data_IF_074361434462
#
_entry.id   IF_074361434462
#
_cell.length_a   1.000
_cell.length_b   1.000
_cell.length_c   1.000
_cell.angle_alpha   90.00
_cell.angle_beta   90.00
_cell.angle_gamma   90.00
#
_symmetry.space_group_name_H-M   'P 1'
#
loop_
_entity.id
_entity.type
_entity.pdbx_description
1 polymer ?
#
# COMPACT_ATOMS: atom_id res chain seq x y z
N UNK A 1 -19.47 -31.93 -5.64
CA UNK A 1 -19.43 -31.12 -5.84
C UNK A 1 -18.97 -30.69 -7.42
N UNK A 2 -19.73 -29.91 -8.12
CA UNK A 2 -19.90 -29.80 -9.53
C UNK A 2 -18.68 -28.68 -9.81
N UNK A 3 -17.73 -29.28 -11.19
CA UNK A 3 -16.18 -28.70 -11.48
C UNK A 3 -16.71 -27.48 -11.49
N UNK A 4 -15.73 -26.21 -11.60
CA UNK A 4 -16.00 -24.80 -11.57
C UNK A 4 -15.87 -24.43 -13.14
N UNK A 5 -15.87 -25.86 -14.17
CA UNK A 5 -16.13 -25.53 -15.32
C UNK A 5 -17.52 -25.72 -16.08
N UNK A 6 -18.52 -26.00 -14.52
CA UNK A 6 -20.30 -26.44 -15.15
C UNK A 6 -20.71 -24.92 -15.00
N UNK A 7 -20.16 -23.80 -14.09
CA UNK A 7 -20.26 -22.15 -14.06
C UNK A 7 -19.31 -21.72 -15.09
N UNK A 8 -18.30 -21.97 -15.81
CA UNK A 8 -17.60 -21.44 -16.39
C UNK A 8 -16.32 -20.43 -15.82
N UNK A 9 -15.96 -21.29 -15.07
CA UNK A 9 -14.71 -20.42 -14.06
C UNK A 9 -13.53 -21.68 -14.62
N UNK A 10 -12.45 -20.94 -14.56
CA UNK A 10 -11.02 -21.77 -14.35
C UNK A 10 -10.84 -22.89 -13.78
N UNK A 11 -10.63 -23.94 -13.80
CA UNK A 11 -10.14 -25.23 -12.71
C UNK A 11 -9.09 -24.97 -11.56
N UNK A 12 -9.12 -23.54 -11.34
CA UNK A 12 -8.08 -22.95 -10.53
C UNK A 12 -9.08 -22.31 -9.15
N UNK A 13 -10.07 -21.96 -9.84
CA UNK A 13 -11.20 -21.10 -8.64
C UNK A 13 -11.13 -22.34 -8.06
N UNK A 14 -11.24 -23.80 -7.95
CA UNK A 14 -11.87 -24.44 -7.07
C UNK A 14 -10.14 -24.49 -6.02
N UNK A 15 -9.52 -24.49 -6.65
CA UNK A 15 -8.02 -24.41 -5.77
C UNK A 15 -7.58 -23.03 -4.62
N UNK A 16 -8.13 -22.32 -5.70
CA UNK A 16 -8.06 -20.63 -4.42
C UNK A 16 -9.44 -20.57 -3.60
N UNK A 17 -10.65 -21.48 -3.96
CA UNK A 17 -11.62 -21.66 -3.04
C UNK A 17 -11.41 -22.52 -1.19
N UNK A 18 -10.57 -23.73 -2.48
CA UNK A 18 -10.15 -24.37 -0.59
C UNK A 18 -8.61 -23.96 0.13
N UNK A 19 -8.11 -22.72 -0.95
CA UNK A 19 -7.08 -22.23 -0.17
C UNK A 19 -7.56 -21.20 0.62
N UNK A 20 -8.37 -20.43 0.33
CA UNK A 20 -8.95 -19.30 0.98
C UNK A 20 -9.92 -19.95 2.21
N UNK A 21 -10.58 -21.62 1.43
CA UNK A 21 -11.07 -22.04 2.96
C UNK A 21 -9.61 -22.50 3.90
N UNK A 22 -9.13 -22.84 3.78
CA UNK A 22 -8.10 -23.61 4.92
C UNK A 22 -7.33 -22.56 5.38
N UNK A 23 -7.31 -21.10 5.03
CA UNK A 23 -6.38 -20.43 5.29
C UNK A 23 -7.68 -19.55 6.54
N UNK A 24 -9.04 -19.80 6.45
CA UNK A 24 -10.07 -19.09 7.11
C UNK A 24 -10.31 -20.13 8.15
N UNK A 25 -10.08 -21.55 7.94
CA UNK A 25 -9.72 -22.64 9.23
C UNK A 25 -8.89 -22.37 9.83
N UNK A 26 -7.49 -22.09 9.74
CA UNK A 26 -6.23 -22.07 9.99
C UNK A 26 -6.20 -20.94 10.93
N UNK A 27 -7.38 -19.26 10.31
CA UNK A 27 -6.80 -18.23 10.76
C UNK A 27 -7.98 -18.43 12.43
N UNK A 28 -8.90 -18.90 12.31
CA UNK A 28 -10.00 -19.58 13.34
C UNK A 28 -9.22 -20.29 14.24
N UNK A 29 -8.67 -21.32 14.01
CA UNK A 29 -7.64 -21.97 15.02
C UNK A 29 -6.69 -21.58 15.70
N UNK A 30 -6.03 -20.63 15.02
CA UNK A 30 -4.81 -19.49 15.44
C UNK A 30 -5.62 -18.65 16.47
N UNK A 31 -6.94 -17.92 16.21
CA UNK A 31 -7.65 -16.97 16.93
C UNK A 31 -8.37 -17.96 18.41
N UNK A 32 -8.90 -19.08 18.36
CA UNK A 32 -9.34 -19.78 19.37
C UNK A 32 -8.32 -19.88 20.46
N UNK A 33 -6.69 -20.41 19.75
CA UNK A 33 -5.75 -20.41 20.82
C UNK A 33 -5.91 -19.87 22.09
N UNK A 34 -5.79 -20.26 22.86
CA UNK A 34 -5.39 -19.68 24.45
C UNK A 34 -4.55 -18.38 24.39
N UNK A 35 -4.29 -16.91 24.60
CA UNK A 35 -3.44 -16.27 24.12
C UNK A 35 -3.43 -16.20 25.28
N UNK A 36 -3.45 -16.65 26.44
CA UNK A 36 -2.46 -16.62 27.75
C UNK A 36 -2.24 -18.28 28.46
N UNK A 37 -1.46 -18.75 27.60
CA UNK A 37 -1.16 -19.51 28.08
C UNK A 37 0.84 -20.22 28.06
N UNK A 38 1.19 -20.08 29.22
CA UNK A 38 2.55 -20.72 29.31
C UNK A 38 3.28 -20.32 30.32
N UNK A 39 3.66 -19.66 31.20
CA UNK A 39 5.04 -19.59 31.88
C UNK A 39 6.55 -20.12 31.43
N UNK A 40 6.64 -20.37 30.38
CA UNK A 40 7.84 -20.58 29.13
C UNK A 40 9.34 -19.46 29.92
N UNK A 41 10.43 -20.19 29.90
CA UNK A 41 11.71 -18.96 29.71
C UNK A 41 11.64 -18.52 28.68
N UNK A 42 10.82 -18.50 27.62
CA UNK A 42 10.67 -17.85 26.02
C UNK A 42 10.59 -15.89 26.47
N UNK A 43 10.91 -15.44 25.26
CA UNK A 43 10.24 -14.01 25.46
C UNK A 43 9.09 -14.08 25.40
N UNK A 44 8.27 -12.98 25.95
CA UNK A 44 7.12 -12.73 25.72
C UNK A 44 6.66 -12.20 24.36
N UNK A 45 5.31 -12.30 24.38
CA UNK A 45 4.77 -11.61 23.13
C UNK A 45 4.34 -10.23 23.25
N UNK A 46 4.55 -9.83 24.15
CA UNK A 46 5.05 -7.70 24.10
C UNK A 46 6.31 -7.71 24.01
N UNK A 47 7.16 -8.71 24.18
CA UNK A 47 8.73 -8.10 23.93
C UNK A 47 9.04 -8.51 22.45
N UNK A 48 8.66 -9.56 22.18
CA UNK A 48 8.43 -9.91 20.37
C UNK A 48 7.91 -8.56 19.70
N UNK A 49 7.06 -8.31 20.13
CA UNK A 49 6.04 -7.29 19.65
C UNK A 49 6.85 -5.44 19.56
N UNK A 50 7.15 -5.25 20.79
CA UNK A 50 8.12 -4.33 21.21
C UNK A 50 9.22 -4.29 20.40
N UNK A 51 10.08 -5.26 19.83
CA UNK A 51 11.52 -5.08 18.97
C UNK A 51 11.03 -5.02 17.61
N UNK A 52 9.51 -5.39 16.84
CA UNK A 52 9.24 -5.48 15.83
C UNK A 52 8.50 -4.08 15.75
N UNK A 53 7.91 -3.31 16.23
CA UNK A 53 7.59 -2.24 16.50
C UNK A 53 8.56 -1.04 16.57
N UNK A 54 9.74 -1.25 17.19
CA UNK A 54 11.02 -0.50 17.29
C UNK A 54 11.36 -0.66 15.94
N UNK A 55 12.04 -2.12 15.08
CA UNK A 55 12.43 -2.19 13.63
C UNK A 55 11.32 -1.11 12.49
N UNK A 56 10.29 -1.51 12.82
CA UNK A 56 8.98 -0.89 11.95
C UNK A 56 9.26 0.79 12.06
N UNK A 57 9.25 1.68 13.15
CA UNK A 57 9.56 2.61 13.57
C UNK A 57 10.78 3.30 12.71
N UNK A 58 11.91 2.68 13.05
CA UNK A 58 13.43 3.01 12.24
C UNK A 58 13.00 3.37 11.33
N UNK A 59 12.21 1.85 10.27
CA UNK A 59 12.07 2.26 8.87
C UNK A 59 10.88 3.43 8.05
N UNK A 60 10.36 3.52 9.37
CA UNK A 60 9.01 4.57 9.01
C UNK A 60 9.50 5.68 7.89
N UNK A 61 8.97 5.77 6.62
CA UNK A 61 9.21 7.00 6.24
C UNK A 61 8.84 8.04 7.43
N UNK A 62 9.33 9.64 6.85
CA UNK A 62 8.67 10.88 7.35
C UNK A 62 7.95 11.06 7.01
N UNK A 63 7.08 12.10 7.72
CA UNK A 63 5.98 12.50 7.64
C UNK A 63 6.14 13.60 6.34
N UNK A 64 4.82 13.57 5.58
CA UNK A 64 5.13 14.62 4.52
C UNK A 64 4.58 16.12 5.29
N UNK A 65 5.41 16.96 4.80
CA UNK A 65 5.51 18.35 5.43
C UNK A 65 4.27 19.17 4.03
N UNK A 66 3.37 19.39 4.77
CA UNK A 66 2.51 20.00 3.84
C UNK A 66 2.69 21.18 3.14
N UNK A 67 3.69 22.05 4.15
CA UNK A 67 4.45 23.26 3.27
C UNK A 67 5.06 23.15 1.71
N UNK A 68 6.22 22.23 2.10
CA UNK A 68 7.22 21.53 1.52
C UNK A 68 6.25 20.84 0.43
N UNK A 69 5.54 19.94 0.65
CA UNK A 69 4.94 19.46 -0.74
C UNK A 69 4.08 20.73 -1.44
N UNK A 70 3.73 21.66 -1.12
CA UNK A 70 2.83 22.14 -1.90
C UNK A 70 3.32 23.11 -2.43
N UNK A 71 4.94 23.81 -1.98
CA UNK A 71 6.07 24.61 -2.85
C UNK A 71 6.62 23.52 -3.55
N UNK A 72 6.73 22.52 -3.61
CA UNK A 72 7.32 21.53 -5.08
C UNK A 72 6.25 21.33 -6.11
N UNK A 73 4.92 20.79 -5.36
CA UNK A 73 3.96 21.01 -6.72
C UNK A 73 3.78 22.10 -7.59
N UNK A 74 3.65 23.25 -6.61
CA UNK A 74 3.90 24.71 -7.42
C UNK A 74 4.95 24.58 -8.38
N UNK A 75 5.87 24.43 -8.03
CA UNK A 75 6.95 24.26 -8.92
C UNK A 75 6.98 23.57 -10.33
N UNK A 76 6.36 22.38 -9.91
CA UNK A 76 6.20 21.55 -11.12
C UNK A 76 5.05 21.55 -11.90
N UNK A 77 3.70 22.56 -11.36
CA UNK A 77 2.92 23.27 -12.16
C UNK A 77 1.62 22.63 -11.69
N UNK A 78 1.34 22.95 -10.22
CA UNK A 78 0.02 22.05 -9.80
C UNK A 78 -1.27 22.21 -10.24
N UNK A 79 -1.36 22.99 -11.13
CA UNK A 79 -2.94 22.66 -12.13
C UNK A 79 -3.18 21.86 -13.05
N UNK A 80 -1.80 21.22 -12.96
CA UNK A 80 -1.86 19.53 -13.99
C UNK A 80 -2.41 18.61 -13.47
N UNK A 81 -2.73 18.01 -14.44
CA UNK A 81 -3.86 16.62 -13.46
C UNK A 81 -2.96 15.57 -13.25
N UNK A 82 -1.76 15.16 -13.37
CA UNK A 82 -1.00 14.28 -13.04
C UNK A 82 -0.49 14.94 -11.74
N UNK A 83 0.08 16.12 -11.37
CA UNK A 83 0.41 16.78 -10.02
C UNK A 83 -0.65 16.91 -9.22
N UNK A 84 -2.21 16.96 -9.64
CA UNK A 84 -3.21 17.27 -8.51
C UNK A 84 -3.67 15.56 -8.16
N UNK A 85 -3.29 14.74 -9.09
CA UNK A 85 -3.19 13.46 -8.99
C UNK A 85 -2.26 13.17 -7.55
N UNK A 86 -0.68 13.39 -7.78
CA UNK A 86 0.12 13.32 -6.92
C UNK A 86 -0.12 13.79 -5.36
N UNK A 87 -0.76 14.71 -5.71
CA UNK A 87 -0.60 15.46 -3.90
C UNK A 87 -2.19 14.68 -3.56
N UNK A 88 -2.93 14.10 -4.03
CA UNK A 88 -4.33 13.55 -3.37
C UNK A 88 -3.51 11.83 -3.33
N UNK A 89 -2.76 11.19 -3.71
CA UNK A 89 -2.18 10.09 -2.98
C UNK A 89 -0.96 10.12 -2.36
N UNK A 90 -0.55 11.12 -1.90
CA UNK A 90 0.60 11.90 -0.79
C UNK A 90 -0.21 12.09 0.20
N UNK A 91 -1.52 12.59 -0.01
CA UNK A 91 -2.44 13.12 1.43
C UNK A 91 -3.12 11.69 2.03
N UNK A 92 -3.52 10.92 1.06
CA UNK A 92 -3.48 9.62 1.60
C UNK A 92 -2.47 8.83 2.27
N UNK A 93 -1.25 8.55 1.92
CA UNK A 93 -0.21 7.71 2.62
C UNK A 93 0.55 9.09 3.39
N UNK A 94 0.49 9.93 3.89
CA UNK A 94 0.69 10.24 4.95
C UNK A 94 -0.19 10.17 6.27
N UNK A 95 -2.05 9.72 5.99
CA UNK A 95 -2.47 9.59 6.65
C UNK A 95 -2.06 8.10 6.94
N UNK A 96 -1.80 7.17 6.31
CA UNK A 96 -1.33 5.71 6.36
C UNK A 96 -0.06 6.01 7.63
N UNK A 97 0.85 6.82 7.14
CA UNK A 97 2.18 6.76 7.93
C UNK A 97 1.57 7.34 9.42
N UNK A 98 0.72 8.66 9.12
CA UNK A 98 0.50 8.71 10.67
C UNK A 98 0.10 7.98 11.65
N UNK A 99 -0.76 7.14 11.26
CA UNK A 99 -1.67 6.33 11.83
C UNK A 99 -0.60 5.46 12.50
N UNK A 100 -0.01 4.61 11.71
CA UNK A 100 1.39 3.17 11.98
C UNK A 100 2.36 4.03 12.87
N UNK A 101 2.62 5.22 12.59
CA UNK A 101 3.18 5.89 13.93
C UNK A 101 2.79 6.19 15.13
N UNK A 102 1.44 6.29 15.34
CA UNK A 102 0.90 6.91 16.56
C UNK A 102 0.58 5.42 17.09
N UNK A 103 -0.14 4.11 16.41
CA UNK A 103 -0.29 3.14 16.94
C UNK A 103 0.88 2.72 17.07
N UNK A 104 2.18 2.53 16.67
CA UNK A 104 3.59 1.81 17.15
C UNK A 104 4.25 2.45 18.43
N UNK A 105 4.07 3.96 18.50
CA UNK A 105 4.59 4.75 19.75
C UNK A 105 3.45 4.11 20.86
N UNK A 106 2.20 4.36 20.44
CA UNK A 106 1.20 4.27 21.32
C UNK A 106 1.50 2.86 22.08
N UNK A 107 1.67 1.94 21.47
CA UNK A 107 2.06 0.61 21.82
C UNK A 107 2.97 0.36 22.17
N UNK A 108 3.77 0.91 22.29
CA UNK A 108 5.27 0.72 23.11
C UNK A 108 4.78 1.11 24.29
N UNK A 109 4.59 2.35 24.34
CA UNK A 109 4.13 2.60 25.94
C UNK A 109 2.97 1.77 26.48
N UNK A 110 2.23 1.07 26.08
CA UNK A 110 1.25 1.08 26.47
C UNK A 110 1.73 -0.85 27.22
N UNK A 111 2.76 -1.90 26.10
CA UNK A 111 3.77 -2.59 26.63
C UNK A 111 4.42 -2.46 28.05
N UNK A 112 4.83 -0.80 27.46
CA UNK A 112 5.74 -0.31 28.88
C UNK A 112 4.97 -0.18 30.39
N UNK A 113 3.85 -0.24 30.68
CA UNK A 113 2.76 -0.11 31.24
C UNK A 113 2.81 1.83 31.65
N UNK A 114 3.11 2.16 30.73
CA UNK A 114 3.32 3.99 30.42
C UNK A 114 1.72 4.51 30.05
N UNK A 115 0.65 3.63 29.31
CA UNK A 115 -0.51 4.08 29.04
C UNK A 115 -1.14 3.16 28.72
N UNK A 116 -2.34 3.13 29.13
CA UNK A 116 -3.53 2.09 29.25
C UNK A 116 -3.66 1.41 28.20
N UNK A 117 -3.50 -0.75 27.70
CA UNK A 117 -3.69 -1.49 26.65
C UNK A 117 -5.10 -0.99 26.39
N UNK A 118 -5.20 0.29 25.38
CA UNK A 118 -6.61 -0.07 24.73
C UNK A 118 -7.17 -0.87 23.78
N UNK A 119 -8.34 -1.21 23.51
CA UNK A 119 -8.91 -2.20 22.67
C UNK A 119 -8.02 -2.10 21.02
N UNK A 120 -8.09 -1.23 20.49
CA UNK A 120 -7.16 -0.47 19.61
C UNK A 120 -5.55 -0.92 19.70
N UNK A 121 -5.19 -1.18 21.04
CA UNK A 121 -3.53 -1.11 20.82
C UNK A 121 -3.45 -3.10 21.27
N UNK A 122 -4.86 -3.44 21.56
CA UNK A 122 -4.88 -4.72 21.74
C UNK A 122 -4.66 -5.73 20.28
N UNK A 123 -5.23 -4.98 19.69
CA UNK A 123 -5.73 -5.70 18.35
C UNK A 123 -4.23 -5.55 17.85
N UNK A 124 -3.72 -4.27 17.92
CA UNK A 124 -2.44 -4.04 16.68
C UNK A 124 -1.26 -5.44 17.39
N UNK A 125 -1.23 -5.58 18.76
CA UNK A 125 -0.23 -6.62 19.52
C UNK A 125 -0.70 -7.96 19.19
N UNK A 126 -2.07 -7.96 19.27
CA UNK A 126 -1.84 -9.42 18.95
C UNK A 126 -1.88 -9.81 17.16
N UNK A 127 -2.47 -8.55 15.95
CA UNK A 127 -2.05 -9.08 14.85
C UNK A 127 -0.59 -9.07 14.25
N UNK A 128 0.26 -7.98 14.93
CA UNK A 128 1.79 -8.00 14.96
C UNK A 128 2.42 -9.17 15.43
N UNK A 129 2.03 -9.50 16.18
CA UNK A 129 2.71 -11.39 16.80
C UNK A 129 2.13 -12.16 15.98
N UNK A 130 1.08 -12.12 15.49
CA UNK A 130 0.53 -13.18 14.44
C UNK A 130 0.86 -12.82 12.81
N UNK A 131 1.64 -11.98 12.62
CA UNK A 131 2.16 -11.57 11.13
C UNK A 131 0.87 -11.15 10.52
N UNK A 132 -0.05 -10.59 10.88
CA UNK A 132 -1.26 -9.99 10.33
C UNK A 132 -1.50 -8.64 10.98
N UNK A 133 -1.79 -7.88 9.68
CA UNK A 133 -2.15 -6.46 9.42
C UNK A 133 -3.08 -5.84 10.77
N UNK A 134 -2.58 -5.09 11.80
CA UNK A 134 -3.77 -4.58 12.42
C UNK A 134 -5.26 -4.25 11.99
N UNK A 135 -6.38 -3.77 12.47
CA UNK A 135 -7.54 -3.74 11.31
C UNK A 135 -7.96 -1.90 11.22
N UNK A 136 -7.31 -1.32 12.31
CA UNK A 136 -7.09 0.14 12.10
C UNK A 136 -6.49 0.79 10.62
N UNK A 137 -4.90 -0.44 10.56
CA UNK A 137 -4.52 -0.04 9.47
C UNK A 137 -5.05 -0.56 8.40
N UNK A 138 -5.41 -1.39 7.60
CA UNK A 138 -6.38 -2.04 7.26
C UNK A 138 -7.23 -0.91 6.31
N UNK A 139 -8.16 -0.70 7.18
CA UNK A 139 -9.28 -0.01 6.90
C UNK A 139 -8.83 1.60 6.00
N UNK A 140 -7.78 1.96 6.31
CA UNK A 140 -7.21 3.19 5.52
C UNK A 140 -5.68 3.10 4.44
N UNK A 141 -5.52 1.41 4.42
CA UNK A 141 -4.94 1.20 3.67
C UNK A 141 -4.83 0.43 2.48
N UNK A 142 -4.43 -0.62 2.27
CA UNK A 142 -4.64 -1.82 0.88
C UNK A 142 -4.34 -3.27 1.41
N UNK A 143 -5.03 -4.24 0.63
CA UNK A 143 -5.11 -5.15 1.19
C UNK A 143 -3.39 -6.50 0.79
N UNK A 144 -3.31 -7.06 1.71
CA UNK A 144 -1.99 -7.72 1.56
C UNK A 144 -1.94 -8.70 2.58
N UNK A 145 -0.96 -10.10 2.27
CA UNK A 145 -0.88 -11.10 2.79
C UNK A 145 -0.34 -11.30 4.05
N UNK A 146 0.61 -10.83 4.40
CA UNK A 146 0.86 -10.56 5.85
C UNK A 146 1.07 -9.04 6.53
N UNK A 147 1.90 -9.16 7.48
CA UNK A 147 2.52 -7.61 7.67
C UNK A 147 3.71 -7.16 7.33
N UNK A 148 4.49 -8.40 7.07
CA UNK A 148 5.98 -8.41 6.52
C UNK A 148 5.47 -7.73 4.70
N UNK A 149 4.83 -8.28 4.25
CA UNK A 149 4.31 -7.80 2.69
C UNK A 149 3.84 -6.38 2.58
N UNK A 150 3.09 -6.16 3.65
CA UNK A 150 1.93 -4.85 3.85
C UNK A 150 3.40 -3.98 4.03
N UNK A 151 4.10 -4.04 5.30
CA UNK A 151 5.18 -2.95 5.14
C UNK A 151 6.18 -2.69 4.46
N UNK A 152 6.81 -3.84 3.35
CA UNK A 152 7.44 -3.35 2.34
C UNK A 152 6.76 -2.84 0.79
N UNK A 153 5.43 -3.09 1.24
CA UNK A 153 4.23 -2.76 -0.22
C UNK A 153 4.16 -0.88 0.92
N UNK A 154 4.11 -0.87 1.55
CA UNK A 154 4.20 0.99 2.21
C UNK A 154 5.16 1.76 1.93
N UNK A 155 6.22 1.15 2.09
CA UNK A 155 8.37 1.91 2.01
C UNK A 155 8.11 1.54 0.35
N UNK A 156 7.42 1.02 -0.76
CA UNK A 156 8.09 1.16 -2.02
C UNK A 156 6.55 1.82 -2.45
N UNK A 157 5.41 1.99 -1.79
CA UNK A 157 4.63 3.34 -2.49
C UNK A 157 5.27 4.31 -2.00
N UNK A 158 5.64 4.74 -0.56
CA UNK A 158 5.82 5.90 -0.28
C UNK A 158 7.01 6.63 -1.43
N UNK A 159 8.16 5.41 -1.43
CA UNK A 159 9.51 5.78 -2.13
C UNK A 159 8.49 6.13 -3.71
N UNK A 160 7.78 5.45 -4.24
CA UNK A 160 7.49 6.55 -5.95
C UNK A 160 7.04 7.65 -5.15
N UNK A 161 6.32 7.91 -4.59
CA UNK A 161 5.53 9.22 -4.38
C UNK A 161 6.93 10.09 -3.98
N UNK A 162 7.56 9.75 -2.87
CA UNK A 162 8.57 10.64 -2.37
C UNK A 162 9.94 11.03 -3.90
N UNK A 163 10.09 10.20 -4.33
CA UNK A 163 10.59 10.56 -5.53
C UNK A 163 10.18 11.18 -6.63
N UNK A 164 8.66 10.72 -6.87
CA UNK A 164 7.63 11.96 -7.60
C UNK A 164 7.68 13.53 -7.06
N UNK A 165 7.83 13.72 -5.51
CA UNK A 165 7.15 14.51 -5.51
C UNK A 165 8.91 15.64 -5.28
N UNK A 166 10.00 15.02 -4.63
CA UNK A 166 11.36 15.66 -4.85
C UNK A 166 12.37 15.60 -5.85
N UNK A 167 12.11 14.72 -6.59
CA UNK A 167 13.41 14.16 -7.69
C UNK A 167 12.87 14.40 -9.01
N UNK A 168 11.03 14.60 -9.37
CA UNK A 168 10.72 14.75 -10.94
C UNK A 168 9.84 12.92 -10.91
N UNK A 169 9.11 13.52 -11.91
CA UNK A 169 7.99 12.59 -12.64
C UNK A 169 9.06 11.12 -13.19
N UNK A 170 8.48 10.10 -12.24
CA UNK A 170 9.11 8.61 -12.55
C UNK A 170 8.82 8.33 -14.55
N UNK A 171 9.51 7.85 -14.91
CA UNK A 171 9.62 7.60 -16.09
C UNK A 171 8.68 5.88 -16.17
N UNK A 172 8.87 5.14 -14.95
CA UNK A 172 7.79 4.18 -15.30
C UNK A 172 7.02 4.24 -13.37
N UNK A 173 5.43 3.93 -14.06
CA UNK A 173 5.04 4.09 -12.43
C UNK A 173 4.75 2.72 -12.18
N UNK A 174 4.87 2.38 -11.00
CA UNK A 174 3.80 0.81 -10.30
C UNK A 174 2.62 1.45 -10.39
N UNK A 175 1.89 0.78 -11.15
CA UNK A 175 0.32 0.82 -10.87
C UNK A 175 -0.73 0.72 -9.89
N UNK A 176 -0.48 -0.44 -9.16
CA UNK A 176 -0.66 -1.01 -7.79
C UNK A 176 -0.29 -0.55 -6.90
N UNK A 177 0.68 0.06 -6.86
CA UNK A 177 1.39 0.90 -6.01
C UNK A 177 -0.09 1.88 -5.65
N UNK A 178 -0.77 2.66 -6.38
CA UNK A 178 -1.57 3.35 -6.22
C UNK A 178 -2.84 3.32 -5.38
N UNK A 179 -3.68 4.18 -4.46
CA UNK A 179 -4.59 4.14 -3.86
C UNK A 179 -5.68 4.42 -5.06
N UNK A 180 -5.51 4.86 -5.89
CA UNK A 180 -6.59 5.63 -6.59
C UNK A 180 -5.96 4.77 -8.25
N UNK A 181 -5.75 3.41 -8.56
CA UNK A 181 -5.14 3.49 -10.13
C UNK A 181 -6.26 4.45 -11.60
N UNK A 182 -7.83 4.40 -11.11
CA UNK A 182 -8.54 4.72 -12.11
C UNK A 182 -8.61 6.19 -12.51
N UNK A 183 -8.12 7.13 -11.04
CA UNK A 183 -7.64 8.36 -10.66
C UNK A 183 -6.44 8.83 -11.89
N UNK A 184 -5.32 7.99 -11.68
CA UNK A 184 -4.23 8.03 -12.14
C UNK A 184 -4.55 8.18 -13.81
N UNK A 185 -5.18 7.31 -14.50
CA UNK A 185 -5.75 6.57 -16.01
C UNK A 185 -6.31 8.29 -16.32
N UNK A 186 -7.16 8.51 -15.48
CA UNK A 186 -7.77 9.78 -15.66
C UNK A 186 -6.92 10.97 -15.87
N UNK A 187 -6.26 11.21 -14.70
CA UNK A 187 -5.28 12.29 -14.94
C UNK A 187 -4.25 11.96 -15.89
N UNK A 188 -3.76 11.03 -16.39
CA UNK A 188 -3.25 10.88 -17.66
C UNK A 188 -3.76 11.10 -19.11
N UNK A 189 -4.84 10.50 -19.19
CA UNK A 189 -6.01 11.26 -19.83
C UNK A 189 -6.00 12.31 -20.30
N UNK A 190 -6.45 13.33 -19.11
CA UNK A 190 -6.49 14.73 -19.05
C UNK A 190 -5.63 15.58 -19.60
N UNK A 191 -4.42 14.91 -19.53
CA UNK A 191 -2.58 15.13 -19.54
C UNK A 191 -2.67 15.30 -21.40
N UNK A 192 -2.98 14.33 -21.72
CA UNK A 192 -2.93 13.98 -23.38
C UNK A 192 -4.13 15.52 -23.77
N UNK A 193 -5.22 15.49 -23.25
CA UNK A 193 -6.33 16.19 -23.89
C UNK A 193 -5.52 17.38 -23.83
N UNK A 194 -5.02 18.20 -22.78
CA UNK A 194 -4.75 19.27 -22.87
C UNK A 194 -3.70 19.25 -23.76
N UNK A 195 -2.92 18.67 -24.25
CA UNK A 195 -1.41 19.19 -25.01
C UNK A 195 -1.93 18.86 -26.42
N UNK A 196 -3.45 18.38 -26.83
CA UNK A 196 -3.48 18.22 -28.17
C UNK A 196 -4.63 19.41 -28.20
N UNK A 197 -4.35 20.14 -28.98
CA UNK A 197 -5.50 21.42 -29.53
C UNK A 197 -6.99 20.99 -30.15
N UNK A 198 -8.13 21.11 -29.74
CA UNK A 198 -8.91 20.77 -30.43
C UNK A 198 -9.56 18.81 -29.76
N UNK A 199 -8.60 18.50 -29.04
CA UNK A 199 -9.01 17.08 -28.38
C UNK A 199 -9.86 17.44 -27.21
N UNK A 200 -11.25 16.14 -27.06
CA UNK A 200 -11.51 16.59 -25.79
C UNK A 200 -11.68 15.09 -25.20
N UNK A 201 -12.17 15.07 -24.12
CA UNK A 201 -11.70 14.16 -23.25
C UNK A 201 -12.28 12.83 -23.33
N UNK A 202 -13.60 12.84 -24.08
CA UNK A 202 -14.80 11.67 -24.46
C UNK A 202 -13.92 10.53 -25.55
N UNK A 203 -12.76 11.89 -26.30
CA UNK A 203 -12.40 11.14 -27.37
C UNK A 203 -11.18 10.41 -27.18
N UNK A 204 -10.59 10.38 -26.39
CA UNK A 204 -9.49 10.04 -25.65
C UNK A 204 -9.46 8.51 -24.84
N UNK A 205 -8.90 7.73 -25.81
CA UNK A 205 -9.08 6.17 -25.23
C UNK A 205 -7.77 5.48 -24.85
N UNK A 206 -7.72 4.65 -24.03
CA UNK A 206 -6.68 4.10 -23.04
C UNK A 206 -6.42 3.25 -24.29
N UNK A 207 -4.96 2.81 -24.65
CA UNK A 207 -3.95 1.33 -25.19
C UNK A 207 -3.42 1.23 -24.70
N UNK A 208 -2.85 0.08 -24.46
CA UNK A 208 -1.99 -0.79 -23.19
C UNK A 208 -1.49 -1.49 -24.65
N UNK A 209 0.13 -1.44 -24.61
CA UNK A 209 1.11 -2.48 -25.66
C UNK A 209 2.13 -2.82 -24.06
N UNK A 210 2.13 -4.32 -23.93
CA UNK A 210 2.66 -5.37 -23.48
C UNK A 210 4.71 -5.32 -24.09
N UNK A 211 5.07 -4.57 -23.53
CA UNK A 211 7.04 -4.28 -23.74
C UNK A 211 7.18 -5.96 -23.54
N UNK A 212 8.94 -6.02 -23.71
CA UNK A 212 9.55 -6.61 -23.49
C UNK A 212 10.89 -6.86 -22.83
N UNK A 213 10.57 -5.18 -22.67
CA UNK A 213 11.67 -4.57 -22.20
C UNK A 213 11.30 -4.51 -20.65
N UNK A 214 12.06 -5.23 -19.72
CA UNK A 214 11.94 -4.76 -18.04
C UNK A 214 12.25 -3.26 -17.67
N UNK A 215 11.61 -3.01 -16.32
CA UNK A 215 11.89 -1.78 -15.92
C UNK A 215 12.62 -1.19 -16.24
N UNK A 216 14.26 -1.85 -15.99
CA UNK A 216 15.56 -1.02 -15.52
C UNK A 216 16.13 -0.79 -17.08
N UNK A 217 15.78 -1.53 -18.10
CA UNK A 217 16.20 -0.68 -19.40
C UNK A 217 15.72 0.53 -20.06
N UNK A 218 14.36 0.97 -19.16
CA UNK A 218 14.02 1.95 -19.63
C UNK A 218 14.62 3.42 -18.83
N UNK A 219 15.44 3.71 -19.79
CA UNK A 219 16.44 4.98 -19.52
C UNK A 219 16.10 6.36 -19.85
N UNK A 220 15.06 6.01 -21.21
CA UNK A 220 13.92 7.18 -21.38
C UNK A 220 12.56 7.58 -20.71
N UNK A 221 12.55 9.10 -20.65
CA UNK A 221 11.38 9.58 -20.23
C UNK A 221 10.14 8.99 -21.91
N UNK A 222 9.32 8.64 -21.62
CA UNK A 222 8.06 8.41 -22.36
C UNK A 222 7.25 10.12 -23.21
N UNK A 223 6.79 9.82 -24.41
CA UNK A 223 6.44 10.43 -24.92
C UNK A 223 5.21 11.09 -24.08
N UNK A 224 4.65 12.64 -24.27
CA UNK A 224 3.60 13.06 -23.13
C UNK A 224 2.13 12.26 -23.19
N UNK A 225 2.13 11.87 -24.61
CA UNK A 225 1.10 10.31 -24.79
C UNK A 225 1.49 8.55 -23.96
N UNK A 226 2.20 8.55 -23.20
CA UNK A 226 2.88 7.03 -22.69
C UNK A 226 3.10 7.44 -21.44
N UNK A 227 2.61 6.49 -21.04
CA UNK A 227 2.91 6.25 -19.00
C UNK A 227 3.57 4.56 -19.00
N UNK A 228 4.98 4.33 -19.08
CA UNK A 228 5.33 2.98 -19.02
C UNK A 228 4.77 2.73 -17.85
N UNK A 229 4.39 1.31 -17.21
CA UNK A 229 3.39 0.93 -15.81
C UNK A 229 4.21 -0.86 -16.03
N UNK A 230 4.85 -1.03 -14.70
CA UNK A 230 4.93 -2.34 -14.39
C UNK A 230 4.40 -2.74 -13.75
N UNK A 231 3.60 -4.13 -13.77
CA UNK A 231 2.77 -4.73 -12.71
C UNK A 231 3.77 -5.64 -11.74
N UNK A 232 3.27 -5.27 -10.43
CA UNK A 232 3.50 -6.59 -9.67
C UNK A 232 1.95 -7.52 -9.42
N UNK A 233 2.74 -8.46 -9.78
CA UNK A 233 1.64 -9.95 -9.26
C UNK A 233 2.08 -10.41 -8.33
N UNK A 234 1.91 -9.74 -6.46
CA UNK A 234 2.39 -10.60 -6.04
C UNK A 234 1.16 -11.73 -5.26
#
# INVERSE_FOLDING_TARGET
>A
MDSPEVFGLHPNADITYQSNTAADVLNTITNIQPKESGGGVGETREAIVYRLAEDMLEKLPPDYVPHEVKARLIKMGHLNSMNIFLRQEIDRMQKVIKIVRNSLLDLKLAIEGTIIMSENLRDALDNMYDARIPQLWKRVSWDSSTLGFWFTELLERNSQFRVWIFEGRPHVFWMTGFFNPQGFLTAMRQEVTRAHKGWALDTVTIHNEVLKQIKEEITAAPPVSISWVHPFLH
#
